data_IF_550200746713
#
_entry.id   IF_550200746713
#
_cell.length_a   1.000
_cell.length_b   1.000
_cell.length_c   1.000
_cell.angle_alpha   90.00
_cell.angle_beta   90.00
_cell.angle_gamma   90.00
#
_symmetry.space_group_name_H-M   'P 1'
#
loop_
_entity.id
_entity.type
_entity.pdbx_description
1 polymer ?
#
# COMPACT_ATOMS: atom_id res chain seq x y z
N UNK A 1 14.77 34.64 25.13
CA UNK A 1 14.42 33.30 25.49
C UNK A 1 15.00 32.33 24.71
N UNK A 2 15.26 31.02 25.41
CA UNK A 2 15.78 29.98 24.80
C UNK A 2 14.65 29.21 23.97
N UNK A 3 14.43 28.56 22.85
CA UNK A 3 13.73 28.49 22.33
C UNK A 3 14.24 26.90 21.76
N UNK A 4 13.70 25.49 21.76
CA UNK A 4 14.52 24.66 21.14
C UNK A 4 14.01 24.30 19.69
N UNK A 5 14.92 23.66 18.98
CA UNK A 5 14.56 23.36 17.18
C UNK A 5 14.12 22.31 17.12
N UNK A 6 13.39 22.11 16.10
CA UNK A 6 12.94 20.41 15.35
C UNK A 6 13.28 21.07 14.01
N UNK A 7 13.42 19.61 13.44
CA UNK A 7 13.51 19.41 12.10
C UNK A 7 12.83 18.26 11.70
N UNK A 8 12.16 18.02 10.82
CA UNK A 8 11.01 16.91 10.03
C UNK A 8 11.96 16.00 9.93
N UNK A 9 11.03 14.58 9.77
CA UNK A 9 11.51 13.44 9.50
C UNK A 9 10.55 12.86 8.06
N UNK A 10 10.97 12.34 7.43
CA UNK A 10 10.46 11.52 6.15
C UNK A 10 11.15 10.25 5.88
N UNK A 11 10.11 9.14 5.37
CA UNK A 11 10.13 8.16 5.16
C UNK A 11 9.42 7.78 3.94
N UNK A 12 10.28 6.39 3.45
CA UNK A 12 9.85 5.86 2.33
C UNK A 12 10.30 4.37 2.15
N UNK A 13 9.37 3.84 1.61
CA UNK A 13 8.86 2.30 2.06
C UNK A 13 7.79 2.00 0.66
N UNK A 14 7.70 0.66 0.09
CA UNK A 14 6.30 0.24 -0.99
C UNK A 14 5.46 0.10 -0.31
N UNK A 15 4.54 0.41 -1.17
CA UNK A 15 3.03 0.18 -0.81
C UNK A 15 2.70 -0.62 0.09
N UNK A 16 1.67 -0.66 1.05
CA UNK A 16 1.45 -1.22 2.32
C UNK A 16 2.35 -2.25 3.04
N UNK A 17 3.59 -1.10 3.70
CA UNK A 17 4.77 -1.60 4.33
C UNK A 17 4.58 -0.44 5.73
N UNK A 18 4.77 -0.93 6.83
CA UNK A 18 5.42 0.28 8.04
C UNK A 18 6.09 0.86 7.92
N UNK A 19 5.88 2.21 8.35
CA UNK A 19 7.51 2.62 7.93
C UNK A 19 7.64 3.58 9.43
N UNK A 20 8.65 3.91 9.67
CA UNK A 20 9.17 4.63 10.74
C UNK A 20 10.32 6.05 10.45
N UNK A 21 9.97 6.86 11.36
CA UNK A 21 10.73 8.20 11.46
C UNK A 21 10.65 8.75 12.54
N UNK A 22 11.85 9.32 12.76
CA UNK A 22 12.08 10.02 14.04
C UNK A 22 12.21 11.35 13.77
N UNK A 23 11.39 12.78 13.81
CA UNK A 23 11.97 13.99 13.86
C UNK A 23 12.79 14.19 14.77
N UNK A 24 14.09 15.38 14.62
CA UNK A 24 14.87 15.53 15.76
C UNK A 24 14.34 17.07 16.11
N UNK A 25 14.91 17.03 17.13
CA UNK A 25 14.41 18.15 18.22
C UNK A 25 15.75 18.21 19.05
N UNK A 26 16.33 19.69 19.04
CA UNK A 26 17.20 20.29 20.17
C UNK A 26 17.29 21.15 20.90
N UNK A 27 17.39 21.02 22.19
CA UNK A 27 17.69 21.71 23.43
C UNK A 27 18.07 23.04 22.71
N UNK A 28 18.39 24.09 23.63
CA UNK A 28 19.21 25.17 23.09
C UNK A 28 20.23 25.74 24.28
N UNK A 29 21.29 25.91 24.21
CA UNK A 29 22.06 26.72 25.20
C UNK A 29 22.32 28.56 25.35
N UNK A 30 21.56 29.12 26.52
CA UNK A 30 22.13 30.43 27.15
C UNK A 30 22.62 30.64 28.06
N UNK A 31 23.39 31.76 27.77
CA UNK A 31 24.58 32.72 28.81
C UNK A 31 23.48 33.49 29.84
N UNK A 32 23.68 32.84 30.88
CA UNK A 32 23.07 33.82 32.48
C UNK A 32 24.03 33.94 33.18
N UNK A 33 24.91 35.15 33.44
CA UNK A 33 26.00 36.01 33.91
C UNK A 33 27.40 35.17 33.57
N UNK A 34 27.03 35.27 32.34
CA UNK A 34 28.60 34.61 31.75
C UNK A 34 28.91 32.72 31.48
N UNK A 35 27.99 32.54 32.40
CA UNK A 35 27.83 30.88 32.13
C UNK A 35 26.50 30.41 31.26
N UNK A 36 26.81 29.21 30.62
CA UNK A 36 26.01 28.74 30.01
C UNK A 36 25.26 27.64 30.62
N UNK A 37 24.17 27.46 30.54
CA UNK A 37 22.95 27.19 30.82
C UNK A 37 22.12 26.15 29.70
N UNK A 38 22.02 24.76 29.70
CA UNK A 38 21.24 24.12 29.21
C UNK A 38 19.87 23.74 29.06
N UNK A 39 18.98 24.40 28.16
CA UNK A 39 17.41 23.95 27.91
C UNK A 39 17.91 22.46 27.17
N UNK A 40 16.98 21.39 27.56
CA UNK A 40 17.25 20.26 27.48
C UNK A 40 15.84 19.92 26.54
N UNK A 41 15.89 18.90 26.20
CA UNK A 41 14.09 18.24 25.67
C UNK A 41 14.02 17.93 27.31
N UNK A 42 12.14 17.83 27.92
CA UNK A 42 11.92 17.17 28.50
C UNK A 42 11.33 15.38 28.34
N UNK A 43 11.89 14.61 29.20
CA UNK A 43 12.07 13.37 29.69
C UNK A 43 10.35 12.65 28.90
N UNK A 44 10.45 12.28 27.60
CA UNK A 44 9.03 11.69 27.65
C UNK A 44 7.86 12.42 27.09
N UNK A 45 8.17 13.53 26.66
CA UNK A 45 7.25 14.62 26.19
C UNK A 45 7.28 14.87 24.68
N UNK A 46 7.82 13.85 23.66
CA UNK A 46 7.27 13.21 21.94
C UNK A 46 5.58 13.16 22.46
N UNK A 47 5.38 13.98 21.76
CA UNK A 47 3.66 13.07 21.41
C UNK A 47 3.16 13.50 19.51
N UNK A 48 1.99 13.60 19.62
CA UNK A 48 1.41 13.27 17.82
C UNK A 48 0.53 14.59 18.05
N UNK A 49 0.08 15.44 17.62
CA UNK A 49 -1.12 16.95 17.41
C UNK A 49 -1.73 16.15 16.62
N UNK A 50 -3.02 15.58 16.68
CA UNK A 50 -4.07 15.36 15.98
C UNK A 50 -4.47 16.79 15.24
N UNK A 51 -5.73 16.53 14.35
CA UNK A 51 -6.29 17.55 13.33
C UNK A 51 -6.71 18.16 13.58
N UNK A 52 -6.82 18.22 15.75
CA UNK A 52 -7.81 19.56 16.58
C UNK A 52 -6.50 19.86 17.25
N UNK A 53 -5.30 19.47 16.68
CA UNK A 53 -4.58 20.04 17.42
C UNK A 53 -4.24 19.55 19.21
N UNK A 54 -4.91 18.18 19.11
CA UNK A 54 -5.15 17.23 21.01
C UNK A 54 -3.48 16.89 21.11
N UNK A 55 -2.81 17.05 22.02
CA UNK A 55 -1.82 16.00 22.00
C UNK A 55 -2.19 14.17 22.37
N UNK A 56 -1.76 13.88 21.54
CA UNK A 56 -2.43 12.41 21.25
C UNK A 56 -1.04 11.61 21.21
N UNK A 57 -1.28 9.88 21.49
CA UNK A 57 -0.49 8.95 21.36
C UNK A 57 -0.72 8.13 20.10
N UNK A 58 -1.72 8.19 19.64
CA UNK A 58 -2.04 7.84 18.00
C UNK A 58 -3.14 8.25 17.48
N UNK A 59 -2.97 8.30 16.20
CA UNK A 59 -4.12 9.44 15.43
C UNK A 59 -4.36 8.68 14.35
N UNK A 60 -5.63 8.90 13.30
CA UNK A 60 -5.30 8.41 11.76
C UNK A 60 -4.60 9.46 10.79
N UNK A 61 -4.19 8.56 9.92
CA UNK A 61 -2.90 8.77 8.89
C UNK A 61 -4.26 9.00 7.68
N UNK A 62 -4.19 9.98 7.38
CA UNK A 62 -5.04 10.87 5.98
C UNK A 62 -4.10 10.54 4.92
N UNK A 63 -4.71 10.41 3.59
CA UNK A 63 -5.10 10.64 2.33
C UNK A 63 -4.10 12.19 2.25
N UNK A 64 -3.81 12.35 0.91
CA UNK A 64 -3.64 13.80 -0.24
C UNK A 64 -4.77 14.87 0.31
N UNK A 65 -5.84 13.98 0.60
CA UNK A 65 -7.49 14.52 0.61
C UNK A 65 -7.58 15.24 2.36
N UNK A 66 -6.52 14.99 3.06
CA UNK A 66 -6.78 15.44 4.22
C UNK A 66 -8.03 14.76 5.29
N UNK A 67 -8.58 13.97 4.81
CA UNK A 67 -10.30 13.40 5.36
C UNK A 67 -9.91 12.03 5.27
N UNK A 68 -9.48 11.33 4.19
CA UNK A 68 -9.77 9.79 3.91
C UNK A 68 -8.60 9.21 4.58
N UNK A 69 -9.46 8.07 5.47
CA UNK A 69 -8.35 7.83 6.38
C UNK A 69 -7.59 6.34 5.79
N UNK A 70 -6.41 6.20 5.73
CA UNK A 70 -5.53 5.46 5.07
C UNK A 70 -4.88 4.22 6.21
N UNK A 71 -4.73 4.95 7.22
CA UNK A 71 -3.71 4.01 8.55
C UNK A 71 -3.51 4.80 9.76
N UNK A 72 -3.10 4.59 10.42
CA UNK A 72 -2.19 4.85 11.58
C UNK A 72 -0.68 5.81 12.33
N UNK A 73 -1.00 6.92 12.29
CA UNK A 73 -0.05 7.19 13.27
C UNK A 73 0.33 6.78 14.81
N UNK A 74 1.66 5.92 15.24
CA UNK A 74 1.50 6.16 16.68
C UNK A 74 2.91 7.10 17.11
N UNK A 75 3.25 6.90 18.31
CA UNK A 75 4.20 7.80 18.49
C UNK A 75 5.20 6.91 19.94
N UNK A 76 6.60 6.45 20.22
CA UNK A 76 7.27 6.38 21.39
C UNK A 76 7.55 7.75 21.78
N UNK A 77 6.33 7.88 22.91
CA UNK A 77 6.95 9.09 24.16
C UNK A 77 8.39 9.15 24.59
N UNK A 78 9.19 8.16 24.21
CA UNK A 78 10.54 8.57 25.03
C UNK A 78 11.17 8.71 23.84
N UNK A 79 11.56 8.11 22.65
CA UNK A 79 12.00 8.74 21.57
C UNK A 79 11.76 9.76 21.09
N UNK A 80 10.48 9.57 20.10
CA UNK A 80 9.83 10.51 19.79
C UNK A 80 9.91 10.19 18.31
N UNK A 81 10.01 8.38 18.11
CA UNK A 81 9.83 7.71 17.11
C UNK A 81 8.60 7.73 16.68
N UNK A 82 8.37 8.00 15.41
CA UNK A 82 6.71 7.91 14.66
C UNK A 82 6.40 6.42 14.31
N UNK A 83 5.58 5.94 14.09
CA UNK A 83 4.98 4.53 13.25
C UNK A 83 4.18 5.15 12.71
N UNK A 84 4.09 4.55 10.98
CA UNK A 84 2.92 4.78 10.25
C UNK A 84 2.79 3.16 10.24
N UNK A 85 1.69 2.90 9.98
CA UNK A 85 0.72 1.55 9.90
C UNK A 85 -0.60 2.02 8.81
N UNK A 86 0.04 1.47 7.30
CA UNK A 86 -1.10 1.67 6.23
C UNK A 86 -2.29 0.51 6.98
N UNK A 87 -3.73 0.60 7.13
CA UNK A 87 -4.34 0.05 7.26
C UNK A 87 -5.42 -0.47 5.90
N UNK A 88 -5.41 0.95 4.92
CA UNK A 88 -5.71 0.56 3.38
C UNK A 88 -4.33 0.44 2.29
N UNK A 89 -3.92 -1.31 2.35
CA UNK A 89 -2.58 -1.06 1.70
C UNK A 89 -2.65 -0.96 0.35
N UNK A 90 -3.74 -0.94 -0.22
CA UNK A 90 -4.11 -0.61 -1.45
C UNK A 90 -3.78 1.00 -2.04
N UNK A 91 -4.02 1.89 -1.06
CA UNK A 91 -3.40 3.26 -1.75
C UNK A 91 -2.23 3.85 -1.84
N UNK A 92 -2.24 4.34 -2.71
CA UNK A 92 -1.06 4.92 -3.63
C UNK A 92 -1.22 6.36 -3.66
N UNK A 93 -0.20 7.01 -3.12
CA UNK A 93 -0.39 8.35 -3.46
C UNK A 93 0.16 9.27 -2.43
N UNK A 94 0.27 10.39 -1.94
CA UNK A 94 0.54 11.17 -0.88
C UNK A 94 -0.42 10.84 0.63
N UNK A 95 0.36 11.53 1.38
CA UNK A 95 -0.23 10.79 3.05
C UNK A 95 0.39 12.55 3.49
N UNK A 96 -1.02 12.39 4.20
CA UNK A 96 -1.18 14.09 4.97
C UNK A 96 -0.27 14.41 5.88
N UNK A 97 1.32 14.97 6.18
CA UNK A 97 1.99 14.69 7.35
C UNK A 97 1.26 14.83 8.59
N UNK A 98 1.94 14.17 9.93
CA UNK A 98 1.81 14.45 11.12
C UNK A 98 2.41 15.52 11.54
N UNK A 99 1.60 16.09 12.65
CA UNK A 99 2.35 16.98 13.34
C UNK A 99 3.05 16.02 14.67
N UNK A 100 4.52 16.50 14.94
CA UNK A 100 5.09 15.75 16.05
C UNK A 100 5.52 17.15 17.22
N UNK A 101 5.39 16.81 18.47
CA UNK A 101 5.45 17.96 19.11
C UNK A 101 6.62 17.46 20.36
N UNK A 102 7.91 18.15 20.93
CA UNK A 102 8.01 17.94 22.26
C UNK A 102 8.36 19.31 22.80
N UNK A 103 8.49 18.68 24.62
CA UNK A 103 8.54 20.13 25.23
C UNK A 103 10.11 20.14 25.97
N UNK A 104 10.36 21.33 25.85
CA UNK A 104 11.91 21.88 26.32
C UNK A 104 11.85 21.75 28.19
N UNK A 105 12.85 21.37 28.39
CA UNK A 105 13.09 21.83 30.01
C UNK A 105 12.04 23.04 30.47
N UNK A 106 12.38 24.01 30.12
CA UNK A 106 11.75 25.44 30.40
C UNK A 106 10.33 25.19 30.28
N UNK A 107 9.79 24.34 29.26
CA UNK A 107 7.87 24.31 29.12
C UNK A 107 7.94 24.83 27.76
N UNK A 108 8.63 25.48 27.00
CA UNK A 108 8.66 25.34 25.47
C UNK A 108 7.97 24.14 24.69
N UNK A 109 7.14 24.51 24.05
CA UNK A 109 6.76 23.58 22.94
C UNK A 109 7.08 23.93 21.57
N UNK A 110 7.43 22.68 20.75
CA UNK A 110 8.37 22.98 19.15
C UNK A 110 7.49 22.07 18.64
N UNK A 111 7.12 22.14 17.46
CA UNK A 111 6.40 21.33 16.41
C UNK A 111 7.29 21.36 15.45
N UNK A 112 7.15 19.83 14.78
CA UNK A 112 7.53 19.45 13.18
C UNK A 112 7.11 18.63 12.73
N UNK A 113 6.94 17.95 11.57
CA UNK A 113 5.91 16.97 11.08
C UNK A 113 6.91 15.76 10.58
N UNK A 114 6.58 14.67 10.54
CA UNK A 114 6.59 13.13 9.87
C UNK A 114 6.12 12.70 8.69
N UNK A 115 6.57 12.47 7.53
CA UNK A 115 5.93 12.53 6.12
C UNK A 115 6.48 10.86 5.92
N UNK A 116 5.50 9.60 5.72
CA UNK A 116 6.06 8.43 4.66
C UNK A 116 5.46 9.41 3.41
N UNK A 117 6.47 8.56 2.57
CA UNK A 117 6.14 8.44 1.11
C UNK A 117 5.98 6.68 0.94
N UNK A 118 4.41 6.45 0.28
CA UNK A 118 4.46 5.59 -0.55
C UNK A 118 5.32 5.15 -1.64
N UNK A 119 5.50 4.01 -2.02
CA UNK A 119 6.34 3.80 -3.49
C UNK A 119 5.60 3.03 -3.91
N UNK A 120 4.88 2.96 -5.32
CA UNK A 120 3.59 2.12 -5.68
C UNK A 120 4.00 0.88 -5.95
N UNK A 121 3.35 -0.38 -6.20
CA UNK A 121 3.62 -1.78 -6.38
C UNK A 121 2.80 -2.18 -7.20
N UNK A 122 2.76 -2.75 -8.58
CA UNK A 122 1.66 -2.76 -8.99
C UNK A 122 1.97 -4.64 -9.64
N UNK A 123 1.04 -5.09 -9.37
CA UNK A 123 1.10 -6.44 -10.07
C UNK A 123 0.67 -6.38 -11.77
N UNK A 124 1.16 -7.74 -12.54
CA UNK A 124 1.63 -7.67 -13.14
C UNK A 124 0.75 -8.88 -14.23
N UNK A 125 0.54 -8.66 -15.33
CA UNK A 125 -0.70 -10.16 -16.22
C UNK A 125 -0.36 -10.37 -17.50
N UNK A 126 -0.50 -11.50 -18.05
CA UNK A 126 0.15 -11.97 -19.48
C UNK A 126 -1.12 -12.82 -19.81
N UNK A 127 -1.98 -12.66 -21.02
CA UNK A 127 -2.35 -13.40 -21.47
C UNK A 127 -2.46 -14.52 -21.93
N UNK A 128 -3.55 -14.98 -22.09
CA UNK A 128 -3.05 -16.89 -22.57
C UNK A 128 -4.25 -16.87 -23.55
N UNK A 129 -3.52 -17.77 -24.56
CA UNK A 129 -3.97 -18.59 -25.85
C UNK A 129 -4.03 -19.82 -25.91
N UNK A 130 -5.43 -20.59 -26.39
CA UNK A 130 -4.84 -22.26 -26.55
C UNK A 130 -5.74 -22.25 -28.10
N UNK A 131 -5.88 -23.44 -28.69
CA UNK A 131 -6.21 -24.03 -29.89
C UNK A 131 -6.41 -25.28 -29.53
N UNK A 132 -7.77 -25.79 -30.37
CA UNK A 132 -7.61 -27.14 -30.10
C UNK A 132 -8.73 -27.76 -30.92
N UNK A 133 -9.23 -28.71 -31.64
CA UNK A 133 -10.09 -29.43 -32.62
C UNK A 133 -11.22 -29.30 -31.67
N UNK A 134 -12.51 -29.40 -32.51
CA UNK A 134 -13.99 -28.84 -32.51
C UNK A 134 -14.33 -30.55 -30.91
N UNK A 135 -15.22 -29.61 -30.74
CA UNK A 135 -15.56 -30.50 -29.67
C UNK A 135 -14.70 -30.56 -28.61
N UNK A 136 -13.02 -30.11 -28.39
CA UNK A 136 -12.42 -30.79 -27.31
C UNK A 136 -12.52 -29.65 -26.17
N UNK A 137 -12.00 -29.89 -24.77
CA UNK A 137 -11.92 -28.93 -23.82
C UNK A 137 -10.69 -28.65 -23.85
N UNK A 138 -11.01 -27.20 -23.56
CA UNK A 138 -9.33 -26.26 -23.64
C UNK A 138 -9.09 -25.91 -22.35
N UNK A 139 -7.79 -25.32 -22.08
CA UNK A 139 -7.43 -25.32 -20.74
C UNK A 139 -6.37 -23.89 -20.78
N UNK A 140 -6.47 -22.82 -20.66
CA UNK A 140 -5.47 -21.70 -20.67
C UNK A 140 -5.25 -21.35 -19.36
N UNK A 141 -3.91 -20.62 -19.17
CA UNK A 141 -3.71 -19.55 -17.80
C UNK A 141 -3.35 -18.54 -18.27
N UNK A 142 -4.06 -17.39 -17.92
CA UNK A 142 -2.98 -15.86 -17.90
C UNK A 142 -1.82 -16.30 -16.82
N UNK A 143 -0.59 -15.69 -16.56
CA UNK A 143 0.17 -15.32 -15.67
C UNK A 143 0.40 -14.08 -15.13
N UNK A 144 0.21 -14.60 -14.16
CA UNK A 144 0.01 -13.15 -12.84
C UNK A 144 1.04 -13.18 -12.11
N UNK A 145 2.24 -11.72 -11.76
CA UNK A 145 3.06 -11.70 -10.95
C UNK A 145 2.97 -10.38 -10.31
N UNK A 146 3.22 -10.64 -9.16
CA UNK A 146 4.02 -9.90 -7.84
C UNK A 146 4.37 -8.60 -8.45
N UNK A 147 4.39 -7.64 -8.10
CA UNK A 147 5.25 -6.15 -8.53
C UNK A 147 6.28 -6.31 -7.91
N UNK A 148 7.40 -5.45 -8.43
CA UNK A 148 8.64 -5.85 -7.50
C UNK A 148 9.31 -4.32 -8.23
N UNK A 149 9.60 -3.33 -7.39
CA UNK A 149 10.16 -2.32 -7.34
C UNK A 149 11.95 -2.16 -6.20
N UNK A 150 12.13 -1.44 -6.66
CA UNK A 150 13.80 -1.18 -5.69
C UNK A 150 13.49 0.46 -4.87
N UNK A 151 13.84 0.38 -3.24
CA UNK A 151 13.47 1.05 -2.78
C UNK A 151 15.01 1.20 -1.74
N UNK A 152 15.66 2.47 -1.74
CA UNK A 152 17.21 2.86 -1.29
C UNK A 152 18.12 1.57 -1.72
N UNK A 153 18.12 0.90 -2.77
CA UNK A 153 18.69 0.22 -3.50
C UNK A 153 18.13 -1.25 -3.27
N UNK A 154 17.39 -1.71 -2.48
CA UNK A 154 17.15 -2.90 -1.85
C UNK A 154 15.82 -3.03 -2.79
N UNK A 155 15.84 -4.09 -3.64
CA UNK A 155 14.06 -4.76 -4.45
C UNK A 155 13.48 -5.76 -3.47
N UNK A 156 12.37 -4.79 -3.55
CA UNK A 156 10.64 -5.47 -2.55
C UNK A 156 9.46 -5.63 -3.52
N UNK A 157 9.34 -6.55 -3.26
CA UNK A 157 8.19 -7.37 -3.84
C UNK A 157 6.47 -7.70 -2.92
N UNK A 158 5.71 -7.57 -3.85
CA UNK A 158 4.37 -7.40 -3.30
C UNK A 158 3.77 -8.70 -3.87
N UNK A 159 3.77 -10.05 -3.38
CA UNK A 159 3.65 -11.72 -3.82
C UNK A 159 1.75 -11.25 -4.13
N UNK A 160 1.75 -12.34 -5.20
CA UNK A 160 0.36 -12.16 -5.23
C UNK A 160 -0.50 -12.94 -4.39
N UNK A 161 -1.55 -12.94 -3.93
CA UNK A 161 -2.71 -13.22 -3.17
C UNK A 161 -3.32 -14.51 -3.18
N UNK A 162 -2.24 -15.54 -2.91
CA UNK A 162 -3.41 -17.34 -3.18
C UNK A 162 -4.58 -17.22 -2.22
N UNK A 163 -4.62 -16.31 -0.94
CA UNK A 163 -6.31 -16.62 -0.19
C UNK A 163 -6.95 -15.77 -0.94
N UNK A 164 -6.99 -15.27 -2.43
CA UNK A 164 -7.86 -14.99 -2.65
C UNK A 164 -8.06 -15.05 -4.12
N UNK A 165 -9.17 -15.92 -4.13
CA UNK A 165 -9.47 -16.76 -5.75
C UNK A 165 -9.59 -15.13 -6.61
N UNK A 166 -9.20 -16.39 -8.11
CA UNK A 166 -9.12 -15.56 -9.36
C UNK A 166 -10.18 -15.57 -9.41
N UNK A 167 -11.11 -14.29 -10.34
CA UNK A 167 -12.82 -14.95 -10.70
C UNK A 167 -12.10 -14.05 -12.25
N UNK A 168 -13.27 -14.19 -13.11
CA UNK A 168 -13.92 -13.35 -14.08
C UNK A 168 -13.84 -11.28 -13.67
N UNK A 169 -14.14 -10.89 -14.97
CA UNK A 169 -13.79 -9.32 -14.32
C UNK A 169 -15.22 -9.08 -13.89
N UNK A 170 -16.33 -9.37 -14.31
CA UNK A 170 -17.70 -9.38 -13.41
C UNK A 170 -17.68 -9.88 -11.98
N UNK A 171 -16.67 -10.91 -11.16
CA UNK A 171 -16.64 -11.02 -10.05
C UNK A 171 -17.09 -12.64 -10.29
N UNK A 172 -17.61 -13.24 -11.18
CA UNK A 172 -18.19 -14.83 -11.02
C UNK A 172 -16.94 -15.50 -11.61
N UNK A 173 -17.29 -16.76 -11.59
CA UNK A 173 -16.53 -17.95 -12.36
C UNK A 173 -16.80 -18.84 -12.75
N UNK A 174 -17.98 -18.34 -13.36
CA UNK A 174 -18.65 -19.15 -14.99
C UNK A 174 -19.57 -18.25 -15.73
N UNK A 175 -18.76 -18.78 -16.90
CA UNK A 175 -19.31 -17.92 -17.55
C UNK A 175 -19.94 -18.47 -19.25
N UNK A 176 -21.56 -18.41 -19.31
CA UNK A 176 -21.57 -19.04 -20.43
C UNK A 176 -22.04 -18.34 -22.06
N UNK A 177 -21.90 -18.40 -23.08
CA UNK A 177 -21.98 -17.46 -24.38
C UNK A 177 -22.97 -18.66 -25.13
N UNK A 178 -23.99 -17.94 -25.56
CA UNK A 178 -25.13 -18.95 -26.18
C UNK A 178 -24.11 -19.19 -27.98
N UNK A 179 -24.09 -20.67 -28.07
CA UNK A 179 -23.29 -20.83 -29.23
C UNK A 179 -21.87 -20.97 -29.13
N UNK A 180 -21.66 -20.80 -28.47
CA UNK A 180 -19.65 -21.01 -28.08
C UNK A 180 -19.12 -22.09 -27.05
N UNK A 181 -20.08 -21.91 -25.85
CA UNK A 181 -19.48 -22.63 -24.97
C UNK A 181 -19.69 -21.95 -23.59
N UNK A 182 -18.90 -22.95 -22.34
CA UNK A 182 -18.83 -22.09 -20.98
C UNK A 182 -17.23 -22.18 -20.67
N UNK A 183 -17.01 -21.34 -19.89
CA UNK A 183 -15.71 -21.12 -19.36
C UNK A 183 -15.93 -20.67 -17.70
N UNK A 184 -15.17 -21.79 -17.23
CA UNK A 184 -14.90 -21.39 -15.44
C UNK A 184 -13.43 -21.25 -15.50
N UNK A 185 -12.93 -20.71 -14.54
CA UNK A 185 -11.80 -19.83 -13.57
C UNK A 185 -11.65 -20.61 -12.70
N UNK A 186 -10.79 -21.21 -12.05
CA UNK A 186 -10.18 -22.20 -10.84
C UNK A 186 -9.47 -20.81 -10.33
N UNK A 187 -9.52 -21.15 -8.82
CA UNK A 187 -8.61 -20.17 -7.77
C UNK A 187 -7.56 -19.70 -8.35
N UNK A 188 -6.60 -20.61 -8.81
CA UNK A 188 -5.47 -20.00 -9.18
C UNK A 188 -5.55 -19.21 -10.48
N UNK A 189 -6.32 -19.34 -11.43
CA UNK A 189 -6.38 -18.16 -12.65
C UNK A 189 -6.80 -19.30 -13.78
N UNK A 190 -7.09 -20.80 -13.59
CA UNK A 190 -6.65 -21.41 -14.71
C UNK A 190 -8.17 -21.55 -15.25
N UNK A 191 -8.41 -21.27 -16.44
CA UNK A 191 -9.49 -21.18 -17.10
C UNK A 191 -10.08 -22.59 -17.67
N UNK A 192 -11.35 -22.98 -17.70
CA UNK A 192 -11.32 -24.37 -18.22
C UNK A 192 -12.49 -23.80 -19.48
N UNK A 193 -12.62 -23.79 -20.72
CA UNK A 193 -13.18 -23.80 -22.07
C UNK A 193 -14.06 -25.58 -22.22
N UNK A 194 -15.23 -25.25 -22.49
CA UNK A 194 -15.75 -26.45 -22.59
C UNK A 194 -16.67 -25.83 -23.85
N UNK A 195 -16.46 -26.32 -24.98
CA UNK A 195 -16.77 -25.83 -26.08
C UNK A 195 -18.59 -26.45 -26.85
N UNK A 196 -19.20 -25.76 -27.21
CA UNK A 196 -20.53 -26.76 -27.93
C UNK A 196 -19.78 -27.09 -29.06
N UNK A 197 -20.35 -28.87 -28.98
CA UNK A 197 -20.17 -29.43 -29.63
C UNK A 197 -19.72 -28.71 -31.31
N UNK A 198 -20.61 -27.88 -31.81
CA UNK A 198 -20.85 -27.53 -33.04
C UNK A 198 -20.04 -26.13 -33.55
N UNK A 199 -19.84 -25.85 -32.44
CA UNK A 199 -18.85 -24.11 -32.51
C UNK A 199 -17.65 -24.11 -32.76
N UNK A 200 -17.18 -23.57 -33.89
CA UNK A 200 -15.53 -23.28 -34.75
C UNK A 200 -15.92 -21.97 -34.86
N UNK A 201 -14.12 -21.34 -34.27
CA UNK A 201 -13.34 -20.71 -35.09
C UNK A 201 -12.94 -19.64 -33.35
N UNK A 202 -12.39 -18.82 -33.73
CA UNK A 202 -12.04 -17.98 -32.52
C UNK A 202 -13.43 -17.75 -31.48
N UNK A 203 -12.78 -17.81 -30.04
CA UNK A 203 -14.11 -17.47 -29.13
C UNK A 203 -13.89 -16.41 -28.80
N UNK A 204 -14.73 -16.01 -27.80
CA UNK A 204 -14.93 -14.68 -27.42
C UNK A 204 -13.72 -14.62 -26.06
N UNK A 205 -12.77 -13.55 -25.98
CA UNK A 205 -11.94 -13.67 -25.14
C UNK A 205 -12.61 -13.25 -23.41
N UNK A 206 -11.93 -14.10 -22.28
CA UNK A 206 -12.56 -13.79 -21.11
C UNK A 206 -11.65 -13.04 -20.49
N UNK A 207 -11.92 -12.39 -19.59
CA UNK A 207 -10.69 -11.43 -18.26
C UNK A 207 -10.75 -12.18 -16.93
N UNK A 208 -10.02 -12.33 -16.61
CA UNK A 208 -9.10 -13.03 -15.47
C UNK A 208 -8.84 -11.76 -14.42
N UNK A 209 -9.10 -11.84 -13.15
CA UNK A 209 -8.62 -10.94 -12.48
C UNK A 209 -8.16 -11.56 -11.08
N UNK A 210 -6.86 -11.18 -10.41
CA UNK A 210 -6.19 -11.45 -9.34
C UNK A 210 -5.94 -10.71 -8.73
N UNK A 211 -5.81 -10.64 -7.56
CA UNK A 211 -5.13 -9.25 -6.82
C UNK A 211 -3.93 -9.39 -5.89
N UNK A 212 -2.70 -8.81 -5.56
CA UNK A 212 -1.84 -8.90 -4.89
C UNK A 212 -1.98 -8.75 -3.19
N UNK A 213 -1.24 -9.11 -2.41
CA UNK A 213 -1.61 -8.59 -1.11
C UNK A 213 -1.81 -7.72 -0.07
N UNK A 214 -1.81 -6.69 -1.24
CA UNK A 214 -1.96 -5.36 -0.89
C UNK A 214 -3.70 -4.80 -1.33
N UNK A 215 -3.95 -5.82 -2.40
CA UNK A 215 -5.13 -5.59 -2.85
C UNK A 215 -5.40 -4.84 -3.81
N UNK A 216 -4.26 -4.65 -4.41
CA UNK A 216 -4.22 -4.24 -6.15
C UNK A 216 -4.04 -5.21 -7.19
N UNK A 217 -5.43 -4.71 -7.86
CA UNK A 217 -5.60 -6.06 -8.78
C UNK A 217 -4.66 -6.02 -10.29
N UNK A 218 -4.60 -6.73 -11.09
CA UNK A 218 -3.99 -7.34 -12.22
C UNK A 218 -5.25 -8.10 -13.00
N UNK A 219 -5.21 -7.96 -14.40
CA UNK A 219 -6.39 -8.93 -15.10
C UNK A 219 -5.47 -8.74 -16.35
N UNK A 220 -5.36 -9.98 -16.83
CA UNK A 220 -5.47 -10.87 -18.72
C UNK A 220 -6.20 -11.49 -19.36
N UNK A 221 -6.34 -11.30 -20.66
CA UNK A 221 -7.76 -12.22 -20.96
C UNK A 221 -7.00 -13.92 -21.39
N UNK A 222 -7.83 -14.40 -21.55
CA UNK A 222 -8.01 -16.19 -22.14
C UNK A 222 -8.75 -15.85 -23.24
N UNK A 223 -8.02 -16.58 -24.38
CA UNK A 223 -9.08 -16.93 -25.89
C UNK A 223 -8.40 -18.05 -26.34
N UNK A 224 -9.47 -19.36 -26.08
CA UNK A 224 -9.42 -20.38 -26.98
C UNK A 224 -9.81 -20.08 -28.50
N UNK A 225 -9.52 -21.03 -29.45
CA UNK A 225 -9.69 -21.01 -30.45
C UNK A 225 -10.20 -22.84 -31.05
N UNK A 226 -11.34 -22.57 -31.58
CA UNK A 226 -11.67 -23.93 -31.69
C UNK A 226 -11.52 -24.10 -34.16
N UNK A 227 -10.86 -25.14 -33.98
CA UNK A 227 -10.71 -25.77 -35.32
C UNK A 227 -11.21 -26.64 -35.78
#
# INVERSE_FOLDING_TARGET
AAVPTAKPATSKDIQGATQTGTPTFEGATVQVNGQDKAITIKDNSYTLLDKDGNEVATTPAYAEDGTTEIGTYSIDPATGQVTFTPTDKSYTGKVTPVKVQAESSNGIKVDTTYTPEIVPVTPTATPAETTDIQGATQTGKPEFKGGTVTVDGVEKTVEINDDVPATFDDGSTTKTVDGVGTYTVAADGTVTFTPEKSFTGKAPAVTVVREDKNGTKASATYTPTVT
#
